data_IF_914821930849
#
_entry.id   IF_914821930849
#
_cell.length_a   1.000
_cell.length_b   1.000
_cell.length_c   1.000
_cell.angle_alpha   90.00
_cell.angle_beta   90.00
_cell.angle_gamma   90.00
#
_symmetry.space_group_name_H-M   'P 1'
#
loop_
_entity.id
_entity.type
_entity.pdbx_description
1 polymer ?
#
# COMPACT_ATOMS: atom_id res chain seq x y z
N UNK A 1 35.77 31.00 -20.75
CA UNK A 1 34.72 31.58 -20.60
C UNK A 1 33.62 30.50 -21.71
N UNK A 2 34.65 29.76 -22.68
CA UNK A 2 33.26 28.99 -23.84
C UNK A 2 33.32 27.61 -23.58
N UNK A 3 34.31 26.96 -22.82
CA UNK A 3 34.12 25.44 -22.39
C UNK A 3 33.05 24.98 -22.13
N UNK A 4 32.75 25.26 -21.16
CA UNK A 4 31.38 24.97 -19.97
C UNK A 4 30.02 25.04 -20.65
N UNK A 5 29.62 25.91 -21.83
CA UNK A 5 28.61 25.82 -22.92
C UNK A 5 28.29 24.34 -23.64
N UNK A 6 30.11 24.30 -24.05
CA UNK A 6 29.93 23.31 -25.00
C UNK A 6 29.79 22.16 -24.21
N UNK A 7 29.71 21.77 -23.35
CA UNK A 7 30.20 20.31 -22.77
C UNK A 7 28.42 20.40 -21.90
N UNK A 8 28.13 21.64 -21.91
CA UNK A 8 26.72 21.25 -21.33
C UNK A 8 25.77 20.98 -22.75
N UNK A 9 25.94 21.49 -23.87
CA UNK A 9 25.31 20.99 -24.98
C UNK A 9 25.55 19.37 -25.63
N UNK A 10 26.77 19.12 -25.53
CA UNK A 10 27.24 17.86 -25.55
C UNK A 10 26.38 16.75 -24.73
N UNK A 11 26.26 17.04 -23.56
CA UNK A 11 25.40 15.99 -22.42
C UNK A 11 23.61 16.26 -22.94
N UNK A 12 23.26 17.32 -23.41
CA UNK A 12 22.29 16.85 -23.56
C UNK A 12 22.00 16.56 -25.05
N UNK A 13 22.81 16.08 -25.65
CA UNK A 13 22.61 15.60 -27.33
C UNK A 13 22.86 14.14 -26.70
N UNK A 14 23.83 13.72 -26.02
CA UNK A 14 24.35 12.08 -25.85
C UNK A 14 23.20 11.44 -24.58
N UNK A 15 22.28 12.39 -23.78
CA UNK A 15 21.36 11.71 -23.05
C UNK A 15 20.16 12.79 -23.79
N UNK A 16 19.83 11.46 -24.58
CA UNK A 16 17.90 12.33 -24.42
C UNK A 16 17.50 11.97 -23.72
N UNK A 17 16.30 12.83 -24.16
CA UNK A 17 15.22 13.19 -23.25
C UNK A 17 15.07 12.19 -21.74
N UNK A 18 14.99 12.78 -20.66
CA UNK A 18 15.53 11.65 -19.24
C UNK A 18 14.25 10.91 -19.14
N UNK A 19 14.63 9.94 -19.37
CA UNK A 19 14.07 8.55 -18.89
C UNK A 19 12.74 8.62 -17.53
N UNK A 20 11.43 9.38 -18.28
CA UNK A 20 11.22 9.29 -16.49
C UNK A 20 10.15 8.27 -16.56
N UNK A 21 10.52 6.78 -16.02
CA UNK A 21 10.39 5.46 -15.46
C UNK A 21 10.10 5.91 -14.04
N UNK A 22 9.11 5.34 -13.57
CA UNK A 22 8.76 5.12 -12.24
C UNK A 22 8.31 6.77 -11.20
N UNK A 23 8.69 8.04 -11.76
CA UNK A 23 8.39 9.28 -11.18
C UNK A 23 7.29 9.29 -10.64
N UNK A 24 6.45 8.71 -11.43
CA UNK A 24 5.11 9.16 -11.13
C UNK A 24 4.37 8.40 -10.89
N UNK A 25 4.70 7.33 -10.09
CA UNK A 25 4.22 5.57 -9.26
C UNK A 25 3.24 6.16 -8.53
N UNK A 26 3.66 7.08 -7.86
CA UNK A 26 2.67 7.07 -6.18
C UNK A 26 1.36 8.04 -6.83
N UNK A 27 1.25 9.24 -7.68
CA UNK A 27 0.45 9.73 -8.35
C UNK A 27 -0.52 9.38 -9.29
N UNK A 28 -0.13 7.56 -9.88
CA UNK A 28 -0.78 6.91 -10.77
C UNK A 28 -1.74 6.46 -9.93
N UNK A 29 -0.38 5.63 -8.76
CA UNK A 29 -1.59 4.80 -7.72
C UNK A 29 -2.25 5.62 -6.71
N UNK A 30 -1.98 6.61 -6.68
CA UNK A 30 -3.29 7.61 -5.75
C UNK A 30 -4.34 7.59 -6.76
N UNK A 31 -4.50 8.41 -7.61
CA UNK A 31 -5.81 8.16 -8.52
C UNK A 31 -6.45 6.53 -9.05
N UNK A 32 -5.51 6.08 -9.67
CA UNK A 32 -6.23 4.60 -9.28
C UNK A 32 -7.13 4.87 -8.13
N UNK A 33 -6.09 3.94 -7.35
CA UNK A 33 -6.86 3.89 -5.52
C UNK A 33 -8.42 4.55 -5.42
N UNK A 34 -8.28 6.41 -5.55
CA UNK A 34 -9.45 6.79 -5.48
C UNK A 34 -10.75 6.78 -6.38
N UNK A 35 -10.29 6.48 -7.44
CA UNK A 35 -11.14 6.29 -8.84
C UNK A 35 -11.81 4.42 -8.34
N UNK A 36 -11.22 3.54 -7.58
CA UNK A 36 -11.27 2.23 -7.30
C UNK A 36 -12.41 2.63 -6.46
N UNK A 37 -12.21 3.04 -4.94
CA UNK A 37 -12.93 3.36 -4.14
C UNK A 37 -14.25 4.17 -4.25
N UNK A 38 -14.22 5.12 -5.14
CA UNK A 38 -15.88 5.34 -5.62
C UNK A 38 -16.67 4.69 -6.30
N UNK A 39 -16.10 3.11 -6.23
CA UNK A 39 -16.84 2.35 -7.00
C UNK A 39 -17.24 1.35 -5.66
N UNK A 40 -16.96 1.24 -4.76
CA UNK A 40 -17.69 0.75 -3.59
C UNK A 40 -18.59 1.31 -3.12
N UNK A 41 -19.97 0.95 -2.66
CA UNK A 41 -21.25 0.87 -2.72
C UNK A 41 -20.98 2.01 -1.32
N UNK A 42 -22.05 3.24 -1.42
CA UNK A 42 -22.16 4.15 -0.39
C UNK A 42 -22.59 3.63 0.73
N UNK A 43 -22.28 3.54 2.30
CA UNK A 43 -22.06 3.49 3.45
C UNK A 43 -21.80 1.80 3.51
N UNK A 44 -20.94 1.41 2.97
CA UNK A 44 -19.84 0.51 2.61
C UNK A 44 -19.51 0.28 3.96
N UNK A 45 -19.01 -0.90 4.38
CA UNK A 45 -17.93 -0.61 5.94
C UNK A 45 -16.40 -1.09 5.10
N UNK A 46 -15.18 -0.42 4.98
CA UNK A 46 -14.14 -0.87 4.63
C UNK A 46 -13.24 -1.04 5.61
N UNK A 47 -12.25 -2.15 5.60
CA UNK A 47 -11.07 -1.58 6.78
C UNK A 47 -10.00 -1.12 5.74
N UNK A 48 -9.13 0.00 6.49
CA UNK A 48 -8.07 -0.17 5.78
C UNK A 48 -7.09 -0.90 6.99
N UNK A 49 -6.27 -1.32 6.17
CA UNK A 49 -5.33 -2.69 6.77
C UNK A 49 -3.79 -2.03 6.54
N UNK A 50 -3.11 -1.46 8.09
CA UNK A 50 -2.24 -0.83 7.53
C UNK A 50 -2.05 0.30 7.29
N UNK A 51 -2.76 1.11 8.28
CA UNK A 51 -3.64 2.65 7.60
C UNK A 51 -2.79 3.73 8.08
N UNK A 52 -0.97 3.48 8.57
CA UNK A 52 -0.40 4.55 9.21
C UNK A 52 -1.19 5.87 9.69
N UNK A 53 -0.24 6.27 9.12
CA UNK A 53 -0.91 8.21 9.10
C UNK A 53 -2.59 8.30 8.33
N UNK A 54 -2.88 7.48 7.84
CA UNK A 54 -4.68 7.52 7.75
C UNK A 54 -4.59 8.18 6.26
N UNK A 55 -3.49 8.48 5.32
CA UNK A 55 -3.44 9.39 4.47
C UNK A 55 -4.39 8.62 3.02
N UNK A 56 -5.32 7.67 3.45
CA UNK A 56 -5.89 7.64 2.46
C UNK A 56 -7.62 7.55 2.96
N UNK A 57 -7.54 7.70 4.22
CA UNK A 57 -9.48 7.91 4.58
C UNK A 57 -9.68 8.93 4.17
N UNK A 58 -9.06 9.98 2.94
CA UNK A 58 -9.36 11.45 2.39
C UNK A 58 -10.35 10.91 1.33
N UNK A 59 -10.43 9.43 0.78
CA UNK A 59 -10.80 9.45 -0.57
C UNK A 59 -12.35 8.03 0.09
N UNK A 60 -12.51 7.86 1.31
CA UNK A 60 -13.51 6.87 1.81
C UNK A 60 -14.36 8.02 2.29
N UNK A 61 -14.82 9.13 2.30
CA UNK A 61 -16.05 9.98 2.54
C UNK A 61 -17.22 9.04 2.97
N UNK A 62 -17.48 8.52 1.83
CA UNK A 62 -18.97 7.81 1.33
C UNK A 62 -18.94 6.62 2.33
N UNK A 63 -18.29 6.23 2.54
CA UNK A 63 -17.59 4.84 3.36
C UNK A 63 -17.53 4.80 4.69
N UNK A 64 -17.88 3.58 6.39
CA UNK A 64 -17.84 3.30 7.18
C UNK A 64 -16.71 2.55 7.33
N UNK A 65 -15.62 3.80 7.66
CA UNK A 65 -14.21 3.85 7.57
C UNK A 65 -13.61 3.37 9.04
N UNK A 66 -12.71 2.35 9.10
CA UNK A 66 -12.06 1.85 9.45
C UNK A 66 -10.56 1.15 9.55
N UNK A 67 -9.99 2.14 10.57
CA UNK A 67 -8.51 1.97 9.81
C UNK A 67 -7.82 0.74 10.95
N UNK A 68 -7.00 0.03 10.86
CA UNK A 68 -5.56 -0.88 11.54
C UNK A 68 -4.38 -0.53 11.04
N UNK A 69 -3.39 -0.71 12.07
CA UNK A 69 -2.21 -0.68 12.13
C UNK A 69 -1.33 -1.37 13.21
N UNK A 70 -0.51 -1.81 13.18
CA UNK A 70 0.13 -2.58 14.13
C UNK A 70 0.51 -1.66 15.08
N UNK A 71 0.91 -0.28 14.81
CA UNK A 71 1.48 0.70 15.47
C UNK A 71 2.60 1.15 16.27
N UNK A 72 3.79 0.27 15.29
CA UNK A 72 5.11 0.18 16.22
C UNK A 72 6.07 0.69 16.14
N UNK A 73 5.81 1.08 14.23
CA UNK A 73 6.37 2.23 13.89
C UNK A 73 6.69 3.99 14.32
N UNK A 74 7.55 4.53 14.59
CA UNK A 74 7.27 5.74 15.05
C UNK A 74 8.68 6.66 14.15
N UNK A 75 8.61 6.39 13.08
CA UNK A 75 9.00 7.44 11.79
C UNK A 75 10.28 7.12 11.94
N UNK A 76 11.32 6.81 12.77
CA UNK A 76 12.58 6.44 12.67
C UNK A 76 13.19 4.97 12.51
N UNK A 77 12.43 4.05 13.18
CA UNK A 77 12.71 2.87 13.00
C UNK A 77 14.11 2.47 14.06
N UNK A 78 14.70 1.95 12.95
CA UNK A 78 16.49 1.52 13.50
C UNK A 78 17.39 3.29 12.91
N UNK A 79 17.35 3.74 11.87
CA UNK A 79 17.70 4.55 11.24
C UNK A 79 18.55 4.07 10.42
N UNK A 80 18.47 2.76 9.50
CA UNK A 80 18.29 2.34 7.82
C UNK A 80 18.11 2.53 7.57
N UNK A 81 18.28 2.98 6.18
CA UNK A 81 17.39 3.14 4.81
C UNK A 81 16.38 4.49 5.59
N UNK A 82 15.31 4.41 4.37
CA UNK A 82 14.13 5.24 3.92
C UNK A 82 13.45 5.87 5.43
N UNK A 83 13.17 6.83 6.36
CA UNK A 83 12.82 6.57 7.34
C UNK A 83 11.88 8.31 7.07
N UNK A 84 10.77 8.24 7.88
CA UNK A 84 9.69 9.58 7.69
C UNK A 84 10.27 10.49 9.12
N UNK A 85 10.93 10.03 9.89
CA UNK A 85 11.28 10.71 10.56
C UNK A 85 10.02 11.31 12.60
N UNK A 86 8.93 11.41 11.64
CA UNK A 86 7.92 11.37 12.82
C UNK A 86 6.60 10.75 12.56
N UNK A 87 5.82 9.89 13.25
CA UNK A 87 4.96 9.12 12.97
C UNK A 87 4.02 8.67 13.69
N UNK A 88 2.61 9.42 13.18
CA UNK A 88 1.30 9.90 14.33
C UNK A 88 0.22 8.51 14.25
N UNK A 89 0.39 7.29 15.40
CA UNK A 89 -0.31 6.14 15.51
C UNK A 89 -1.76 6.51 16.26
N UNK A 90 -2.07 7.89 16.79
CA UNK A 90 -3.25 8.18 17.86
C UNK A 90 -4.16 8.03 17.53
N UNK A 91 -4.33 7.71 15.91
CA UNK A 91 -5.76 7.81 15.42
C UNK A 91 -6.46 6.74 15.05
N UNK A 92 -5.57 5.51 14.81
CA UNK A 92 -5.81 4.24 14.80
C UNK A 92 -6.96 3.32 15.69
N UNK A 93 -8.24 3.39 14.96
CA UNK A 93 -9.80 2.65 15.58
C UNK A 93 -8.95 1.37 16.18
N UNK A 94 -8.38 0.67 14.97
CA UNK A 94 -7.84 -0.89 15.67
C UNK A 94 -6.94 -1.28 15.45
N UNK A 95 -5.60 -1.69 16.91
CA UNK A 95 -4.28 -1.67 16.94
C UNK A 95 -4.12 -3.00 17.04
N UNK A 96 -3.23 -4.14 16.07
CA UNK A 96 -3.19 -5.26 16.35
C UNK A 96 -1.92 -5.69 15.12
N UNK A 97 -1.98 -6.94 15.09
CA UNK A 97 -1.42 -7.54 14.44
C UNK A 97 -2.39 -7.86 13.12
N UNK A 98 -1.89 -7.34 11.58
CA UNK A 98 -2.53 -7.41 10.62
C UNK A 98 -3.27 -8.93 10.13
N UNK A 99 -2.71 -9.97 10.50
CA UNK A 99 -3.00 -11.59 10.66
C UNK A 99 -3.60 -12.14 11.47
N UNK A 100 -4.18 -10.99 12.22
CA UNK A 100 -5.31 -11.32 13.56
C UNK A 100 -6.10 -10.47 13.91
N UNK A 101 -6.71 -10.07 13.31
CA UNK A 101 -7.37 -8.24 13.43
C UNK A 101 -9.01 -8.89 14.46
N UNK A 102 -9.32 -8.30 15.44
CA UNK A 102 -9.97 -8.60 16.70
C UNK A 102 -11.21 -7.86 15.96
N UNK A 103 -11.99 -8.91 14.72
CA UNK A 103 -13.19 -8.21 14.08
C UNK A 103 -13.73 -9.85 13.71
N UNK A 104 -15.15 -9.65 13.71
CA UNK A 104 -15.73 -11.16 13.02
C UNK A 104 -15.51 -11.32 11.58
N UNK A 105 -15.80 -12.71 11.55
CA UNK A 105 -15.49 -12.89 10.18
C UNK A 105 -16.85 -12.31 9.50
N UNK A 106 -16.19 -12.21 8.14
CA UNK A 106 -17.47 -11.45 7.13
C UNK A 106 -18.18 -10.33 7.49
N UNK A 107 -17.19 -9.45 8.15
CA UNK A 107 -17.64 -8.14 8.66
C UNK A 107 -17.41 -6.99 7.61
N UNK A 108 -16.61 -7.00 6.81
CA UNK A 108 -16.25 -5.98 5.78
C UNK A 108 -16.66 -6.18 4.55
N UNK A 109 -17.01 -4.92 4.25
CA UNK A 109 -17.76 -5.27 2.82
C UNK A 109 -16.33 -5.11 1.66
N UNK A 110 -15.32 -4.62 2.12
CA UNK A 110 -14.30 -3.86 1.39
C UNK A 110 -12.81 -3.96 2.49
N UNK A 111 -12.11 -4.42 1.59
CA UNK A 111 -10.53 -4.52 2.56
C UNK A 111 -9.54 -3.70 1.81
N UNK A 112 -8.92 -2.55 2.05
CA UNK A 112 -8.16 -1.80 1.34
C UNK A 112 -6.58 -2.25 1.61
N UNK A 113 -5.62 -2.20 1.40
CA UNK A 113 -4.27 -2.48 1.82
C UNK A 113 -3.27 -2.39 0.71
N UNK A 114 -2.84 -0.35 0.95
CA UNK A 114 -2.38 0.21 0.33
C UNK A 114 -0.38 0.28 0.80
N UNK A 115 0.30 -0.52 -0.07
CA UNK A 115 2.12 -0.06 0.49
C UNK A 115 2.20 -0.88 1.43
N UNK A 116 2.09 -1.96 1.90
CA UNK A 116 1.98 -2.83 3.25
C UNK A 116 2.77 -4.01 3.21
N UNK A 117 2.49 -4.70 2.24
CA UNK A 117 3.09 -5.77 2.18
C UNK A 117 4.33 -6.02 2.27
N UNK A 118 5.49 -5.34 1.48
CA UNK A 118 6.75 -5.56 2.12
C UNK A 118 7.06 -5.17 3.21
N UNK A 119 6.30 -4.65 4.13
CA UNK A 119 6.18 -4.53 5.41
C UNK A 119 5.82 -5.72 6.94
N UNK A 120 5.18 -6.97 5.55
CA UNK A 120 4.95 -8.08 6.74
C UNK A 120 5.70 -9.61 6.45
N UNK A 121 6.17 -9.89 7.65
CA UNK A 121 6.96 -11.27 7.47
C UNK A 121 5.80 -11.97 6.74
N UNK A 122 4.82 -12.21 7.07
CA UNK A 122 4.07 -13.14 5.98
C UNK A 122 3.30 -12.52 5.59
N UNK A 123 3.19 -11.98 4.18
CA UNK A 123 2.15 -11.45 3.66
C UNK A 123 0.74 -12.62 3.53
N UNK A 124 1.36 -13.70 3.49
CA UNK A 124 0.07 -15.10 3.03
C UNK A 124 -0.62 -15.10 3.80
N UNK A 125 -0.03 -15.19 5.34
CA UNK A 125 -1.17 -14.87 6.59
C UNK A 125 -2.16 -14.19 6.44
N UNK A 126 -1.89 -12.82 6.43
CA UNK A 126 -2.42 -11.36 5.75
C UNK A 126 -3.61 -11.70 4.99
N UNK A 127 -3.43 -12.52 3.85
CA UNK A 127 -4.14 -13.07 2.90
C UNK A 127 -5.28 -13.61 3.46
N UNK A 128 -4.88 -14.33 4.23
CA UNK A 128 -5.84 -15.67 4.69
C UNK A 128 -7.09 -14.42 5.83
N UNK A 129 -6.46 -13.89 6.36
CA UNK A 129 -7.12 -13.23 7.66
C UNK A 129 -8.10 -12.27 6.57
N UNK A 130 -7.59 -11.22 5.84
CA UNK A 130 -8.45 -10.47 4.62
C UNK A 130 -9.50 -11.48 4.34
N UNK A 131 -9.44 -12.32 3.66
CA UNK A 131 -10.39 -13.65 3.38
C UNK A 131 -11.11 -13.60 3.92
N UNK A 132 -10.89 -14.30 5.73
CA UNK A 132 -11.98 -14.17 6.59
C UNK A 132 -12.66 -13.23 7.06
N UNK A 133 -12.05 -12.27 7.08
CA UNK A 133 -12.89 -10.93 7.96
C UNK A 133 -13.70 -10.17 6.37
N UNK A 134 -13.25 -10.24 4.89
CA UNK A 134 -14.55 -9.86 3.76
C UNK A 134 -15.68 -11.17 3.87
N UNK A 135 -16.65 -10.42 3.39
CA UNK A 135 -18.27 -10.78 3.06
C UNK A 135 -17.79 -11.37 1.84
N UNK A 136 -19.04 -12.74 1.25
CA UNK A 136 -18.90 -13.11 0.04
C UNK A 136 -19.22 -12.05 -0.68
N UNK A 137 -18.17 -11.99 -1.50
CA UNK A 137 -18.65 -11.37 -2.87
C UNK A 137 -17.62 -9.44 -2.46
N UNK A 138 -17.24 -9.85 -1.01
CA UNK A 138 -16.48 -8.48 -0.69
C UNK A 138 -15.23 -8.09 -1.47
N UNK A 139 -14.72 -6.61 -1.64
CA UNK A 139 -13.98 -6.27 -2.57
C UNK A 139 -12.40 -6.17 -1.76
N UNK A 140 -11.46 -6.92 -2.25
CA UNK A 140 -10.19 -6.71 -2.12
C UNK A 140 -9.58 -5.39 -3.06
N UNK A 141 -8.77 -4.26 -1.99
CA UNK A 141 -8.02 -3.49 -2.92
C UNK A 141 -6.49 -3.22 -2.28
N UNK A 142 -5.48 -3.95 -2.94
CA UNK A 142 -4.41 -3.89 -2.75
C UNK A 142 -3.33 -3.55 -3.90
N UNK A 143 -2.19 -2.94 -3.40
CA UNK A 143 -0.70 -2.33 -3.72
C UNK A 143 0.17 -2.55 -3.03
N UNK A 144 1.45 -2.77 -3.91
CA UNK A 144 2.29 -3.11 -3.10
C UNK A 144 3.50 -2.79 -4.23
N UNK A 145 5.14 -2.31 -3.94
CA UNK A 145 5.63 -2.10 -4.61
C UNK A 145 6.04 -3.06 -5.44
N UNK A 146 6.57 -3.02 -6.83
CA UNK A 146 7.31 -3.96 -7.75
C UNK A 146 9.00 -4.07 -7.07
N UNK A 147 9.28 -2.95 -7.11
CA UNK A 147 11.00 -2.73 -6.47
C UNK A 147 10.83 -1.67 -5.61
N UNK A 148 11.32 -1.43 -4.50
CA UNK A 148 11.31 -1.00 -3.50
C UNK A 148 12.50 -0.65 -3.16
N UNK A 149 13.29 0.54 -2.18
CA UNK A 149 14.82 0.36 -1.32
C UNK A 149 14.13 -0.22 0.09
N UNK A 150 14.56 -0.19 0.82
CA UNK A 150 14.86 -0.18 2.15
C UNK A 150 14.38 0.85 2.61
N UNK A 151 13.26 0.94 3.21
CA UNK A 151 12.70 1.91 4.12
C UNK A 151 11.73 1.47 5.18
N UNK A 152 11.33 2.35 6.18
CA UNK A 152 10.87 1.83 7.53
C UNK A 152 11.15 0.75 7.98
N UNK A 153 12.79 0.22 8.18
CA UNK A 153 13.32 -0.84 8.69
C UNK A 153 13.21 -0.20 10.32
N UNK A 154 13.59 -1.56 11.21
CA UNK A 154 13.44 -2.96 10.70
C UNK A 154 12.33 -3.55 9.89
N UNK A 155 11.14 -2.92 9.88
CA UNK A 155 9.76 -3.76 9.63
C UNK A 155 9.86 -3.37 7.67
N UNK A 156 10.94 -4.07 6.85
CA UNK A 156 11.49 -4.29 5.25
C UNK A 156 11.74 -5.24 5.07
N UNK A 157 10.83 -6.42 5.01
CA UNK A 157 11.27 -7.71 4.82
C UNK A 157 11.04 -8.23 2.95
N UNK A 158 10.34 -7.25 2.27
CA UNK A 158 10.63 -7.97 0.43
C UNK A 158 10.74 -6.00 -0.19
N UNK A 159 11.62 -6.65 -0.90
CA UNK A 159 11.90 -5.58 -1.69
C UNK A 159 10.80 -4.97 -2.81
N UNK A 160 9.84 -6.17 -3.32
CA UNK A 160 8.77 -6.04 -3.99
C UNK A 160 7.89 -7.00 -4.29
N UNK A 161 7.02 -6.90 -5.10
CA UNK A 161 5.62 -8.12 -5.83
C UNK A 161 5.46 -8.02 -7.29
N UNK A 162 5.53 -8.95 -7.75
CA UNK A 162 4.86 -8.97 -9.20
C UNK A 162 3.50 -9.69 -9.52
N UNK A 163 2.87 -9.46 -10.28
CA UNK A 163 1.85 -9.76 -10.90
C UNK A 163 1.07 -11.45 -10.64
N UNK A 164 2.11 -12.56 -10.79
CA UNK A 164 2.51 -14.17 -10.43
C UNK A 164 2.55 -14.31 -9.25
N UNK A 165 3.05 -13.46 -8.43
CA UNK A 165 2.93 -13.76 -6.91
C UNK A 165 1.52 -13.57 -6.29
N UNK A 166 0.86 -12.25 -6.87
CA UNK A 166 -0.66 -12.37 -6.23
C UNK A 166 -1.96 -13.48 -7.40
N UNK A 167 -1.26 -13.44 -8.70
CA UNK A 167 -2.48 -14.49 -9.34
C UNK A 167 -1.98 -15.91 -8.88
N UNK A 168 -1.33 -16.69 -8.20
CA UNK A 168 -1.08 -17.58 -7.60
C UNK A 168 -1.69 -17.59 -6.35
N UNK A 169 -1.06 -16.63 -5.37
CA UNK A 169 -1.66 -16.75 -4.08
C UNK A 169 -2.98 -16.09 -3.63
N UNK A 170 -3.63 -15.26 -4.63
CA UNK A 170 -5.17 -15.02 -4.66
C UNK A 170 -6.34 -15.87 -4.88
N UNK A 171 -5.36 -17.17 -6.32
CA UNK A 171 -6.52 -17.77 -6.75
C UNK A 171 -7.12 -18.88 -5.56
N UNK A 172 -5.80 -19.38 -5.16
CA UNK A 172 -5.74 -20.41 -4.03
C UNK A 172 -6.64 -19.73 -2.43
N UNK A 173 -6.52 -18.65 -2.13
CA UNK A 173 -7.08 -18.29 -1.18
C UNK A 173 -8.17 -17.57 -1.24
N UNK A 174 -8.92 -16.61 -2.34
CA UNK A 174 -9.57 -15.49 -2.45
C UNK A 174 -11.42 -16.00 -3.05
N UNK A 175 -12.13 -16.07 -2.99
CA UNK A 175 -13.50 -16.12 -3.44
C UNK A 175 -14.12 -14.75 -3.98
N UNK A 176 -13.37 -13.54 -3.99
CA UNK A 176 -13.69 -12.37 -4.07
C UNK A 176 -13.13 -11.33 -5.32
N UNK A 177 -13.87 -10.53 -5.42
CA UNK A 177 -12.63 -9.68 -7.11
C UNK A 177 -11.85 -9.09 -6.38
N UNK A 178 -10.52 -9.36 -6.93
CA UNK A 178 -9.23 -8.16 -6.22
C UNK A 178 -9.03 -7.07 -8.00
N UNK A 179 -8.63 -6.34 -7.14
CA UNK A 179 -7.48 -5.44 -8.27
C UNK A 179 -6.20 -5.41 -7.88
N UNK A 180 -5.44 -5.45 -9.20
CA UNK A 180 -4.09 -5.16 -8.63
C UNK A 180 -3.75 -3.83 -9.47
N UNK A 181 -3.22 -3.16 -9.00
CA UNK A 181 -2.44 -1.76 -9.70
C UNK A 181 -0.97 -2.26 -9.95
#
# INVERSE_FOLDING_TARGET
MKISRLVKNVRSVIAGPPIIIGTNNEVTRLKWLAETLKRIPQGSRILDAGAGELAQKKYCAHLNYISQDFAKYDGKGNNTGLQTQDWDNSKIDIVSDITSIPQPDASFDAIMCVEVFEHLPDPIAAIKEFSRLLRKNGTLILTAPFCSLTHFAPYHFYSGFNKYYYEYKYIETIHCKYRIS
#
